data_IF_013324772817
#
_entry.id   IF_013324772817
#
_cell.length_a   1.000
_cell.length_b   1.000
_cell.length_c   1.000
_cell.angle_alpha   90.00
_cell.angle_beta   90.00
_cell.angle_gamma   90.00
#
_symmetry.space_group_name_H-M   'P 1'
#
loop_
_entity.id
_entity.type
_entity.pdbx_description
1 polymer ?
#
# COMPACT_ATOMS: atom_id res chain seq x y z
N UNK A 1 35.12 28.05 -13.99
CA UNK A 1 33.72 27.48 -14.23
C UNK A 1 33.59 26.23 -13.35
N UNK A 2 33.05 26.25 -11.73
CA UNK A 2 32.77 25.33 -11.00
C UNK A 2 31.30 25.90 -10.15
N UNK A 3 29.92 25.28 -11.12
CA UNK A 3 29.00 26.01 -10.95
C UNK A 3 28.52 24.63 -10.11
N UNK A 4 27.97 24.59 -8.91
CA UNK A 4 27.42 23.70 -7.90
C UNK A 4 26.94 23.10 -8.63
N UNK A 5 26.65 21.72 -8.62
CA UNK A 5 25.64 20.92 -9.59
C UNK A 5 23.97 20.82 -8.82
N UNK A 6 24.43 21.27 -7.89
CA UNK A 6 23.40 20.94 -6.63
C UNK A 6 22.47 22.58 -7.33
N UNK A 7 22.72 23.58 -7.65
CA UNK A 7 22.13 24.83 -7.74
C UNK A 7 21.40 24.85 -9.04
N UNK A 8 21.73 23.63 -9.95
CA UNK A 8 21.15 23.99 -11.35
C UNK A 8 19.75 23.18 -11.29
N UNK A 9 19.85 22.09 -10.73
CA UNK A 9 18.11 21.69 -10.22
C UNK A 9 17.75 22.33 -9.45
N UNK A 10 17.01 23.28 -9.64
CA UNK A 10 15.88 24.17 -8.72
C UNK A 10 14.65 23.48 -8.36
N UNK A 11 15.46 22.81 -7.66
CA UNK A 11 13.86 21.32 -7.18
C UNK A 11 13.28 22.27 -5.99
N UNK A 12 12.36 22.78 -7.19
CA UNK A 12 10.87 23.54 -6.55
C UNK A 12 10.11 22.13 -6.12
N UNK A 13 10.27 21.73 -4.74
CA UNK A 13 8.74 20.68 -4.40
C UNK A 13 7.81 21.53 -4.96
N UNK A 14 6.28 20.75 -5.24
CA UNK A 14 4.99 21.37 -5.83
C UNK A 14 4.57 22.46 -5.32
N UNK A 15 5.08 23.90 -5.65
CA UNK A 15 4.35 25.09 -5.12
C UNK A 15 2.87 24.81 -5.49
N UNK A 16 2.17 23.75 -6.69
CA UNK A 16 1.09 24.09 -6.89
C UNK A 16 0.50 22.71 -6.24
N UNK A 17 -0.17 22.65 -4.84
CA UNK A 17 -0.83 21.67 -4.11
C UNK A 17 -1.81 21.36 -5.23
N UNK A 18 -2.18 22.19 -6.28
CA UNK A 18 -3.14 22.06 -7.47
C UNK A 18 -2.58 20.62 -8.23
N UNK A 19 -1.47 20.76 -8.08
CA UNK A 19 -1.40 19.33 -9.03
C UNK A 19 -1.48 17.66 -8.54
N UNK A 20 -0.91 18.08 -7.24
CA UNK A 20 -1.15 16.77 -6.13
C UNK A 20 -2.85 16.64 -6.15
N UNK A 21 -3.31 17.97 -5.67
CA UNK A 21 -5.40 17.57 -6.11
C UNK A 21 -5.30 16.90 -7.37
N UNK A 22 -4.92 17.56 -8.39
CA UNK A 22 -5.32 17.04 -9.50
C UNK A 22 -5.11 15.41 -10.10
N UNK A 23 -3.66 15.09 -9.59
CA UNK A 23 -3.54 13.62 -9.20
C UNK A 23 -4.10 12.66 -8.80
N UNK A 24 -4.21 13.13 -7.26
CA UNK A 24 -5.35 12.57 -6.43
C UNK A 24 -7.07 12.19 -6.75
N UNK A 25 -7.41 13.73 -7.53
CA UNK A 25 -8.64 13.87 -8.02
C UNK A 25 -8.96 12.50 -9.49
N UNK A 26 -7.96 12.83 -9.96
CA UNK A 26 -7.95 11.50 -11.46
C UNK A 26 -7.38 10.39 -11.10
N UNK A 27 -6.83 9.89 -9.99
CA UNK A 27 -6.60 8.64 -9.70
C UNK A 27 -7.79 8.14 -9.12
N UNK A 28 -8.32 8.50 -7.93
CA UNK A 28 -9.22 8.90 -7.34
C UNK A 28 -10.47 8.17 -7.87
N UNK A 29 -10.90 8.56 -9.12
CA UNK A 29 -11.68 9.14 -10.19
C UNK A 29 -11.84 7.88 -10.76
N UNK A 30 -10.66 7.32 -10.89
CA UNK A 30 -10.16 5.90 -12.30
C UNK A 30 -10.12 5.10 -11.60
N UNK A 31 -9.88 5.13 -10.34
CA UNK A 31 -9.49 3.96 -9.15
C UNK A 31 -11.47 3.59 -8.81
N UNK A 32 -11.88 4.51 -8.48
CA UNK A 32 -13.67 4.53 -8.50
C UNK A 32 -14.14 3.67 -9.76
N UNK A 33 -13.93 4.27 -10.55
CA UNK A 33 -14.79 3.73 -12.12
C UNK A 33 -14.37 2.29 -12.35
N UNK A 34 -13.31 2.04 -11.94
CA UNK A 34 -12.50 0.55 -12.39
C UNK A 34 -13.29 -0.52 -11.14
N UNK A 35 -13.10 0.40 -10.02
CA UNK A 35 -14.06 -0.80 -8.66
C UNK A 35 -15.49 -0.16 -8.23
N UNK A 36 -16.19 0.40 -9.17
CA UNK A 36 -17.62 0.75 -8.80
C UNK A 36 -18.23 -0.34 -8.69
N UNK A 37 -18.50 -1.94 -8.52
CA UNK A 37 -19.01 -2.76 -8.28
C UNK A 37 -19.11 -3.05 -7.17
N UNK A 38 -17.50 -3.00 -6.27
CA UNK A 38 -17.47 -2.71 -4.72
C UNK A 38 -18.08 -1.54 -4.15
N UNK A 39 -17.97 -0.70 -4.57
CA UNK A 39 -17.76 0.84 -3.96
C UNK A 39 -19.67 1.10 -3.84
N UNK A 40 -20.07 0.09 -4.82
CA UNK A 40 -21.56 -0.22 -4.82
C UNK A 40 -22.29 -0.78 -3.66
N UNK A 41 -21.55 -1.45 -3.26
CA UNK A 41 -21.54 -2.93 -2.40
C UNK A 41 -20.45 -3.11 -1.36
N UNK A 42 -20.06 -2.08 -0.83
CA UNK A 42 -18.77 -2.18 0.00
C UNK A 42 -19.11 -2.93 0.98
N UNK A 43 -20.02 -3.72 1.89
CA UNK A 43 -20.48 -4.36 3.37
C UNK A 43 -20.79 -5.99 2.34
N UNK A 44 -20.81 -6.08 1.25
CA UNK A 44 -21.32 -7.50 0.61
C UNK A 44 -20.09 -7.99 -0.51
N UNK A 45 -19.61 -7.22 -1.23
CA UNK A 45 -18.59 -7.24 -2.14
C UNK A 45 -16.81 -6.93 -1.57
N UNK A 46 -15.99 -7.46 -2.04
CA UNK A 46 -14.79 -7.45 -1.49
C UNK A 46 -14.06 -7.50 -3.06
N UNK A 47 -12.97 -6.79 -2.51
CA UNK A 47 -11.51 -6.32 -3.85
C UNK A 47 -10.56 -7.54 -3.52
N UNK A 48 -10.46 -8.89 -4.18
CA UNK A 48 -9.96 -9.30 -3.99
C UNK A 48 -9.74 -10.80 -4.99
N UNK A 49 -10.98 -10.44 -6.47
CA UNK A 49 -10.29 -11.52 -7.10
C UNK A 49 -10.85 -13.10 -7.17
N UNK A 50 -10.22 -13.80 -8.29
CA UNK A 50 -11.17 -14.95 -8.16
C UNK A 50 -10.65 -16.03 -7.32
N UNK A 51 -8.98 -15.88 -6.72
CA UNK A 51 -8.40 -16.88 -5.79
C UNK A 51 -8.56 -16.90 -4.79
N UNK A 52 -7.64 -15.70 -3.90
CA UNK A 52 -7.52 -15.47 -2.87
C UNK A 52 -7.96 -14.74 -1.73
N UNK A 53 -9.38 -13.79 -2.60
CA UNK A 53 -9.94 -12.90 -1.80
C UNK A 53 -10.75 -13.38 -0.22
N UNK A 54 -11.13 -15.17 -0.66
CA UNK A 54 -11.47 -15.40 0.63
C UNK A 54 -10.53 -15.65 2.00
N UNK A 55 -9.18 -15.75 1.78
CA UNK A 55 -8.26 -15.85 2.66
C UNK A 55 -7.97 -14.73 3.13
N UNK A 56 -7.76 -13.55 2.28
CA UNK A 56 -7.29 -12.06 3.02
C UNK A 56 -8.30 -11.52 3.85
N UNK A 57 -9.52 -12.05 3.53
CA UNK A 57 -11.05 -12.14 4.25
C UNK A 57 -11.19 -12.76 5.79
N UNK A 58 -10.56 -14.23 5.28
CA UNK A 58 -10.46 -14.96 7.03
C UNK A 58 -9.40 -14.82 7.36
N UNK A 59 -8.23 -14.02 7.03
CA UNK A 59 -7.17 -13.76 7.79
C UNK A 59 -7.61 -12.72 8.62
N UNK A 60 -7.87 -11.69 8.01
CA UNK A 60 -8.66 -10.10 8.86
C UNK A 60 -9.85 -10.15 9.58
N UNK A 61 -10.45 -11.69 9.43
CA UNK A 61 -11.39 -11.97 10.29
C UNK A 61 -10.93 -12.73 11.91
N UNK A 62 -10.09 -13.63 11.45
CA UNK A 62 -9.05 -14.56 12.68
C UNK A 62 -8.80 -13.80 13.04
N UNK A 63 -7.47 -12.83 12.43
CA UNK A 63 -6.57 -11.84 13.12
C UNK A 63 -7.88 -11.64 14.50
N UNK A 64 -8.68 -10.59 14.35
CA UNK A 64 -9.96 -10.10 15.19
C UNK A 64 -10.76 -10.61 16.37
N UNK A 65 -10.92 -12.22 15.41
CA UNK A 65 -11.51 -12.92 16.02
C UNK A 65 -10.39 -13.50 17.58
N UNK A 66 -8.95 -14.32 17.17
CA UNK A 66 -7.75 -13.89 18.24
C UNK A 66 -7.66 -13.19 19.46
N UNK A 67 -7.57 -12.05 19.05
CA UNK A 67 -7.24 -10.56 20.00
C UNK A 67 -8.81 -10.82 20.63
N UNK A 68 -9.97 -11.43 20.37
CA UNK A 68 -10.54 -11.70 21.48
C UNK A 68 -10.45 -12.99 22.31
N UNK A 69 -9.68 -13.90 22.01
CA UNK A 69 -9.72 -15.22 22.86
C UNK A 69 -10.17 -16.40 21.67
N UNK A 70 -10.96 -16.27 20.04
CA UNK A 70 -11.08 -17.74 19.74
C UNK A 70 -10.01 -18.07 18.90
N UNK A 71 -8.73 -18.20 19.39
CA UNK A 71 -7.53 -18.89 19.16
C UNK A 71 -6.22 -18.61 20.15
N UNK A 72 -5.46 -19.87 19.81
CA UNK A 72 -4.31 -19.35 20.78
C UNK A 72 -3.60 -18.38 20.00
N UNK A 73 -4.02 -17.64 19.48
CA UNK A 73 -2.41 -16.57 19.08
C UNK A 73 -3.31 -16.05 17.27
N UNK A 74 -3.28 -14.55 17.32
CA UNK A 74 -3.42 -13.96 16.18
C UNK A 74 -2.41 -13.96 14.83
N UNK A 75 -1.03 -14.96 15.57
CA UNK A 75 -0.17 -14.90 14.12
C UNK A 75 -0.12 -16.45 13.56
N UNK A 76 -1.15 -17.22 14.26
CA UNK A 76 -1.26 -18.96 14.15
C UNK A 76 -2.44 -19.80 13.94
N UNK A 77 -3.15 -20.79 13.52
CA UNK A 77 -4.35 -21.06 13.38
C UNK A 77 -3.87 -22.38 13.01
N UNK A 78 -5.27 -23.48 13.57
CA UNK A 78 -5.24 -24.76 13.47
C UNK A 78 -6.41 -25.25 12.57
N UNK A 79 -7.50 -24.25 11.97
CA UNK A 79 -8.85 -24.08 11.54
C UNK A 79 -8.56 -24.10 10.16
N UNK A 80 -7.47 -23.98 9.20
CA UNK A 80 -7.52 -24.62 8.06
C UNK A 80 -6.89 -25.81 7.89
N UNK A 81 -5.95 -26.11 9.15
CA UNK A 81 -4.77 -27.37 8.40
C UNK A 81 -4.64 -28.52 9.84
N UNK A 82 -6.18 -28.34 10.62
CA UNK A 82 -5.52 -29.38 11.64
C UNK A 82 -5.29 -31.13 11.21
N UNK A 83 -4.48 -31.40 12.41
CA UNK A 83 -3.94 -30.88 13.70
C UNK A 83 -3.05 -29.86 13.75
N UNK A 84 -1.98 -29.64 12.40
CA UNK A 84 -0.59 -28.79 12.23
C UNK A 84 -1.46 -26.93 12.49
N UNK A 85 -0.65 -26.50 13.29
CA UNK A 85 -0.87 -24.81 13.69
C UNK A 85 -0.28 -24.57 11.99
N UNK A 86 -0.77 -23.74 11.32
CA UNK A 86 0.15 -23.12 10.29
C UNK A 86 0.05 -21.47 10.94
N UNK A 87 0.62 -20.58 10.62
CA UNK A 87 1.21 -19.40 10.26
C UNK A 87 0.10 -18.68 9.91
N UNK A 88 -0.58 -17.75 10.42
CA UNK A 88 -1.46 -17.00 10.09
C UNK A 88 -1.54 -15.72 10.50
N UNK A 89 -0.49 -15.08 10.44
CA UNK A 89 0.62 -13.70 10.21
C UNK A 89 -0.46 -13.42 8.86
N UNK A 90 -1.19 -11.77 9.22
CA UNK A 90 -0.92 -11.24 7.72
C UNK A 90 0.42 -11.25 7.02
N UNK A 91 0.96 -11.28 5.92
CA UNK A 91 1.58 -11.18 4.85
C UNK A 91 1.98 -9.87 5.44
N UNK A 92 1.48 -8.81 5.89
CA UNK A 92 2.30 -8.13 6.63
C UNK A 92 1.27 -7.65 8.40
N UNK A 93 2.21 -8.01 9.29
CA UNK A 93 1.96 -7.03 10.54
C UNK A 93 1.46 -6.05 10.30
N UNK A 94 2.00 -5.25 9.81
CA UNK A 94 1.36 -3.63 9.83
C UNK A 94 0.17 -3.56 8.89
N UNK A 95 0.27 -4.31 7.73
CA UNK A 95 -1.30 -4.67 7.46
C UNK A 95 -2.05 -4.52 7.99
N UNK A 96 -1.96 -5.83 9.24
CA UNK A 96 -3.06 -6.20 9.95
C UNK A 96 -3.48 -5.28 11.15
N UNK A 97 -2.55 -4.72 11.31
CA UNK A 97 -2.54 -3.48 12.40
C UNK A 97 -3.41 -2.21 11.98
N UNK A 98 -2.88 -1.59 10.67
CA UNK A 98 -4.00 -0.73 10.03
C UNK A 98 -5.26 -1.10 9.31
N UNK A 99 -5.58 -2.22 9.08
CA UNK A 99 -6.69 -2.82 8.30
C UNK A 99 -7.63 -3.37 9.59
N UNK A 100 -7.14 -3.71 10.83
CA UNK A 100 -8.23 -3.93 12.01
C UNK A 100 -9.53 -2.83 12.37
N UNK A 101 -8.74 -1.74 12.57
CA UNK A 101 -9.54 -0.45 13.06
C UNK A 101 -10.61 -0.23 11.95
N UNK A 102 -9.88 -0.71 10.68
CA UNK A 102 -10.89 0.41 9.56
C UNK A 102 -12.15 -0.71 9.36
N UNK A 103 -11.69 -2.35 9.95
CA UNK A 103 -12.62 -3.57 9.69
C UNK A 103 -13.54 -3.72 10.83
N UNK A 104 -13.11 -2.48 11.56
CA UNK A 104 -14.21 -1.96 13.08
C UNK A 104 -15.04 -1.21 12.84
N UNK A 105 -14.66 0.02 11.90
CA UNK A 105 -15.09 1.38 12.18
C UNK A 105 -16.08 0.61 10.60
N UNK A 106 -15.83 0.50 9.52
CA UNK A 106 -16.83 0.00 8.23
C UNK A 106 -17.47 -1.49 8.24
N UNK A 107 -16.94 -2.59 8.97
CA UNK A 107 -17.07 -3.60 8.88
C UNK A 107 -16.07 -4.78 8.14
N UNK A 108 -15.99 -5.84 7.89
CA UNK A 108 -14.88 -6.78 7.53
C UNK A 108 -14.56 -6.36 6.38
N UNK A 109 -15.79 -6.75 5.07
CA UNK A 109 -15.28 -6.12 4.02
C UNK A 109 -14.91 -5.24 3.43
N UNK A 110 -15.99 -4.15 4.09
CA UNK A 110 -15.45 -2.52 3.62
C UNK A 110 -14.32 -1.87 4.17
N UNK A 111 -13.96 -2.66 5.36
CA UNK A 111 -12.42 -2.24 5.87
C UNK A 111 -11.44 -2.03 4.92
N UNK A 112 -11.50 -3.89 4.31
CA UNK A 112 -10.65 -4.10 3.63
C UNK A 112 -10.76 -3.59 1.98
N UNK A 113 -11.21 -3.60 1.71
CA UNK A 113 -11.94 -2.78 0.53
C UNK A 113 -11.51 -1.27 0.77
N UNK A 114 -11.34 -0.71 1.68
CA UNK A 114 -11.08 0.73 1.89
C UNK A 114 -9.08 0.75 2.00
N UNK A 115 -8.84 -0.27 3.06
CA UNK A 115 -7.45 -0.19 3.25
C UNK A 115 -6.72 -0.73 1.74
N UNK A 116 -7.54 -1.43 0.66
CA UNK A 116 -7.04 -1.58 -0.10
C UNK A 116 -7.03 -0.61 -1.48
N UNK A 117 -8.00 0.33 -1.72
CA UNK A 117 -8.21 1.14 -2.42
C UNK A 117 -7.54 2.30 -1.83
N UNK A 118 -6.97 2.43 -0.64
CA UNK A 118 -5.73 3.87 0.28
C UNK A 118 -4.63 3.29 -0.73
N UNK A 119 -4.43 1.98 -0.41
CA UNK A 119 -3.20 1.03 -1.04
C UNK A 119 -2.85 1.50 -2.70
N UNK A 120 -3.96 1.58 -3.44
CA UNK A 120 -3.06 1.81 -4.74
C UNK A 120 -3.18 3.11 -4.71
N UNK A 121 -4.02 3.80 -4.26
CA UNK A 121 -4.24 5.84 -4.39
C UNK A 121 -2.58 5.89 -3.90
N UNK A 122 -2.43 5.71 -3.10
CA UNK A 122 -1.17 5.86 -2.20
C UNK A 122 0.46 5.32 -3.29
N UNK A 123 0.20 4.31 -3.55
CA UNK A 123 1.55 3.93 -5.06
C UNK A 123 1.18 4.79 -6.13
N UNK A 124 0.48 5.16 -6.77
CA UNK A 124 0.25 6.44 -7.14
C UNK A 124 0.33 7.27 -6.95
N UNK A 125 0.31 8.20 -6.05
CA UNK A 125 0.67 9.42 -5.35
C UNK A 125 2.31 9.52 -5.30
N UNK A 126 2.80 8.78 -4.32
CA UNK A 126 4.03 8.28 -4.33
C UNK A 126 4.54 8.50 -5.62
N UNK A 127 4.48 7.65 -6.16
CA UNK A 127 4.90 7.60 -7.28
C UNK A 127 5.22 8.66 -8.49
N UNK A 128 4.06 9.78 -8.32
CA UNK A 128 3.78 10.59 -8.75
C UNK A 128 4.77 11.97 -7.94
N UNK A 129 4.82 12.08 -6.61
CA UNK A 129 5.73 12.76 -5.94
C UNK A 129 6.88 12.60 -6.50
N UNK A 130 7.42 11.48 -6.23
CA UNK A 130 8.73 10.77 -6.58
C UNK A 130 9.46 11.55 -8.69
N UNK A 131 8.61 11.11 -9.39
CA UNK A 131 8.52 11.24 -10.63
C UNK A 131 8.64 12.87 -10.86
N UNK A 132 7.91 13.84 -10.23
CA UNK A 132 8.06 14.94 -9.93
C UNK A 132 9.40 15.95 -9.38
N UNK A 133 9.68 15.31 -8.28
CA UNK A 133 10.80 15.28 -7.59
C UNK A 133 12.39 15.04 -8.67
N UNK A 134 11.81 14.46 -9.44
CA UNK A 134 12.86 13.94 -10.36
C UNK A 134 13.07 14.81 -11.61
N UNK A 135 11.93 15.50 -12.09
CA UNK A 135 12.08 15.68 -13.23
C UNK A 135 11.07 17.25 -13.07
N UNK A 136 10.47 17.64 -12.31
CA UNK A 136 10.41 19.21 -11.82
C UNK A 136 8.76 18.82 -13.05
N UNK A 137 8.66 17.86 -13.96
CA UNK A 137 7.27 18.23 -15.26
C UNK A 137 6.11 17.38 -15.09
N UNK A 138 5.05 18.38 -14.56
CA UNK A 138 3.72 17.74 -14.24
C UNK A 138 3.36 16.44 -15.05
N UNK A 139 3.04 17.21 -16.18
CA UNK A 139 2.42 15.99 -17.56
C UNK A 139 2.97 14.47 -17.25
N UNK A 140 4.22 14.34 -16.84
CA UNK A 140 5.46 13.25 -16.96
C UNK A 140 5.04 12.20 -15.06
N UNK A 141 4.82 13.31 -14.13
CA UNK A 141 4.74 12.41 -13.27
C UNK A 141 3.21 12.10 -12.47
N UNK A 142 2.20 12.81 -13.39
CA UNK A 142 1.11 12.19 -13.51
C UNK A 142 0.72 10.78 -14.24
N UNK A 143 1.93 10.85 -15.24
CA UNK A 143 1.69 9.54 -16.67
C UNK A 143 2.39 8.46 -15.65
N UNK A 144 4.13 8.77 -15.03
CA UNK A 144 4.23 7.83 -14.21
C UNK A 144 3.51 7.75 -12.89
N UNK A 145 2.63 8.49 -11.86
CA UNK A 145 2.14 7.57 -10.75
C UNK A 145 0.73 6.71 -11.57
N UNK A 146 -0.10 7.63 -12.50
CA UNK A 146 -0.91 6.34 -12.97
C UNK A 146 -0.37 4.98 -13.39
N UNK A 147 1.17 5.27 -14.64
CA UNK A 147 1.16 3.69 -15.16
C UNK A 147 1.96 2.65 -13.99
N UNK A 148 2.50 3.87 -12.44
CA UNK A 148 3.06 2.54 -11.89
C UNK A 148 1.50 1.85 -10.80
N UNK A 149 0.76 2.78 -10.19
CA UNK A 149 -0.66 2.28 -10.09
C UNK A 149 -1.61 1.44 -10.46
N UNK A 150 -1.16 1.42 -12.07
CA UNK A 150 -2.34 0.58 -12.68
C UNK A 150 -0.91 -0.51 -13.89
N UNK A 151 0.19 -0.72 -13.20
CA UNK A 151 0.86 -1.45 -13.76
C UNK A 151 0.56 -3.40 -13.57
N UNK A 152 0.92 -3.64 -14.77
CA UNK A 152 0.48 -5.05 -15.36
C UNK A 152 0.47 -6.11 -13.74
N UNK A 153 1.33 -5.50 -12.85
CA UNK A 153 1.88 -6.75 -11.82
C UNK A 153 1.01 -6.15 -11.05
N UNK A 154 0.38 -4.98 -10.81
CA UNK A 154 -0.73 -4.47 -9.87
C UNK A 154 -2.55 -5.18 -9.97
N UNK A 155 -2.14 -5.16 -11.50
CA UNK A 155 -3.27 -5.35 -11.85
C UNK A 155 -3.74 -6.65 -12.03
N UNK A 156 -2.84 -7.30 -12.13
CA UNK A 156 -3.13 -9.22 -12.35
C UNK A 156 -2.84 -9.98 -10.76
N UNK A 157 -2.22 -9.19 -10.24
CA UNK A 157 -2.47 -9.65 -8.79
C UNK A 157 -3.86 -8.95 -7.71
N UNK A 158 -4.39 -8.11 -7.98
CA UNK A 158 -5.62 -7.73 -8.31
C UNK A 158 -6.84 -8.47 -8.59
N UNK A 159 -6.50 -8.82 -10.12
CA UNK A 159 -7.46 -9.90 -10.48
C UNK A 159 -7.26 -11.15 -9.88
N UNK A 160 -6.36 -11.68 -9.11
CA UNK A 160 -6.18 -12.59 -8.83
C UNK A 160 -6.18 -12.63 -7.37
N UNK A 161 -6.40 -11.42 -6.49
CA UNK A 161 -6.96 -11.97 -5.89
C UNK A 161 -5.82 -11.58 -4.69
N UNK A 162 -4.54 -11.68 -4.96
CA UNK A 162 -3.34 -11.36 -4.08
C UNK A 162 -3.05 -10.06 -3.75
N UNK A 163 -4.04 -9.54 -2.84
CA UNK A 163 -3.65 -7.98 -2.30
C UNK A 163 -2.20 -7.36 -1.78
N UNK A 164 -1.82 -9.00 -1.45
CA UNK A 164 -0.61 -8.36 -0.41
C UNK A 164 0.33 -8.42 -1.24
N UNK A 165 0.41 -8.89 -2.70
CA UNK A 165 1.51 -9.04 -3.37
C UNK A 165 1.58 -7.58 -4.22
N UNK A 166 0.10 -7.40 -4.88
CA UNK A 166 -0.54 -6.03 -5.19
C UNK A 166 -0.18 -4.77 -4.81
N UNK A 167 0.21 -4.57 -3.03
CA UNK A 167 0.66 -3.98 -2.20
C UNK A 167 2.03 -3.23 -2.12
N UNK A 168 2.27 -2.43 -3.58
CA UNK A 168 3.23 -1.05 -3.78
C UNK A 168 3.45 0.04 -3.31
N UNK A 169 2.20 0.02 -2.20
CA UNK A 169 1.80 1.49 -2.44
C UNK A 169 3.18 2.37 -1.38
N UNK A 170 3.68 1.89 -0.73
CA UNK A 170 5.29 2.24 -0.27
C UNK A 170 6.12 2.11 -0.94
N UNK A 171 6.37 1.55 -1.67
CA UNK A 171 7.37 1.43 -2.40
C UNK A 171 7.85 3.08 -3.24
N UNK A 172 7.05 3.72 -3.72
CA UNK A 172 7.92 4.99 -4.31
C UNK A 172 7.35 5.91 -3.00
N UNK A 173 7.54 5.83 -2.11
CA UNK A 173 7.56 6.85 -0.86
C UNK A 173 8.82 6.56 -0.13
N UNK A 174 8.96 5.09 -0.24
CA UNK A 174 10.35 4.81 0.10
C UNK A 174 11.67 5.22 -0.68
N UNK A 175 12.11 5.55 -2.09
CA UNK A 175 12.67 5.38 -2.66
C UNK A 175 12.65 7.10 -2.78
N UNK A 176 11.61 7.90 -2.38
CA UNK A 176 11.11 9.33 -2.35
C UNK A 176 12.16 10.00 -1.00
N UNK A 177 11.90 8.81 0.27
CA UNK A 177 12.98 9.03 1.34
C UNK A 177 14.26 8.69 1.56
N UNK A 178 14.99 7.31 0.25
CA UNK A 178 15.90 7.68 -0.11
C UNK A 178 16.72 8.96 -1.13
N UNK A 179 15.90 8.95 -1.56
CA UNK A 179 16.43 10.48 -2.57
C UNK A 179 16.82 12.10 -2.03
N UNK A 180 15.66 12.22 -0.94
CA UNK A 180 15.90 12.70 -0.11
C UNK A 180 16.88 13.08 1.17
N UNK A 181 17.07 12.01 1.24
CA UNK A 181 18.17 11.53 2.43
C UNK A 181 19.73 12.00 1.46
N UNK A 182 19.62 11.67 0.19
CA UNK A 182 21.27 11.71 0.27
C UNK A 182 21.06 12.87 -0.65
N UNK A 183 20.00 14.09 -0.92
CA UNK A 183 20.25 15.40 -1.08
C UNK A 183 20.58 16.00 0.47
N UNK A 184 20.89 15.37 1.43
CA UNK A 184 20.98 16.14 2.81
C UNK A 184 19.99 16.79 3.23
N UNK A 185 18.88 16.25 2.96
CA UNK A 185 17.51 16.70 3.83
C UNK A 185 17.15 16.11 4.99
N UNK A 186 16.63 16.88 6.01
CA UNK A 186 16.51 16.36 6.73
C UNK A 186 15.68 14.62 7.50
N UNK A 187 16.98 14.54 7.81
CA UNK A 187 16.85 12.91 8.20
C UNK A 187 15.41 11.93 8.70
N UNK A 188 14.53 12.92 9.47
CA UNK A 188 13.18 12.68 9.89
C UNK A 188 12.63 12.54 8.63
N UNK A 189 12.24 12.98 7.44
CA UNK A 189 11.44 12.61 6.53
C UNK A 189 11.93 11.54 5.79
N UNK A 190 12.99 11.39 5.69
CA UNK A 190 13.71 10.42 5.13
C UNK A 190 13.92 8.73 5.72
N UNK A 191 13.73 8.88 7.09
CA UNK A 191 13.71 7.74 7.84
C UNK A 191 12.10 7.26 8.30
N UNK A 192 11.39 8.21 8.09
CA UNK A 192 10.18 7.84 8.67
C UNK A 192 9.59 7.65 6.78
N UNK A 193 10.10 7.55 6.13
CA UNK A 193 9.37 7.40 4.51
C UNK A 193 10.48 5.73 4.35
N UNK A 194 11.51 5.93 4.72
CA UNK A 194 12.38 4.61 4.45
C UNK A 194 11.93 3.33 5.57
N UNK A 195 11.89 3.63 7.24
CA UNK A 195 11.02 2.78 7.75
C UNK A 195 9.57 2.13 7.59
N UNK A 196 8.81 3.35 7.05
CA UNK A 196 7.52 2.76 6.42
C UNK A 196 7.98 1.71 4.99
N UNK A 197 8.58 2.04 4.23
CA UNK A 197 8.49 1.40 2.92
C UNK A 197 9.25 0.00 3.45
N UNK A 198 10.52 -0.14 4.12
CA UNK A 198 10.98 -1.36 4.20
C UNK A 198 10.02 -2.16 5.18
N UNK A 199 9.41 -1.71 6.22
CA UNK A 199 8.30 -2.81 7.06
C UNK A 199 7.48 -2.74 6.59
N UNK A 200 6.84 -2.11 5.28
CA UNK A 200 5.62 -1.99 4.21
C UNK A 200 5.82 -3.38 2.94
N UNK A 201 6.73 -3.15 2.53
CA UNK A 201 7.12 -3.37 0.95
C UNK A 201 7.30 -4.64 0.84
N UNK A 202 7.41 -5.23 1.63
CA UNK A 202 7.15 -6.92 1.81
C UNK A 202 6.89 -7.44 2.27
N UNK A 203 5.79 -8.38 2.30
CA UNK A 203 5.28 -9.31 3.45
C UNK A 203 6.06 -10.78 4.01
N UNK A 204 6.78 -10.82 2.95
CA UNK A 204 7.85 -12.23 3.32
C UNK A 204 9.48 -11.36 3.94
N UNK A 205 9.69 -10.36 4.44
CA UNK A 205 10.97 -9.92 5.42
C UNK A 205 10.37 -10.53 6.73
N UNK A 206 9.00 -10.24 7.32
CA UNK A 206 8.27 -10.44 8.68
C UNK A 206 9.17 -12.49 9.09
N UNK A 207 8.49 -12.85 7.93
CA UNK A 207 8.57 -14.60 7.83
C UNK A 207 10.07 -14.83 7.98
N UNK A 208 10.54 -14.35 7.21
CA UNK A 208 12.50 -14.75 7.10
C UNK A 208 13.12 -14.03 8.57
N UNK A 209 12.93 -13.49 8.92
CA UNK A 209 13.06 -12.58 10.72
C UNK A 209 12.39 -13.78 11.66
N UNK A 210 10.90 -14.05 11.84
CA UNK A 210 10.79 -14.88 12.79
C UNK A 210 10.97 -16.31 12.69
N UNK A 211 11.62 -16.72 11.92
CA UNK A 211 12.08 -18.11 11.75
C UNK A 211 11.32 -18.94 11.57
N UNK A 212 9.92 -18.82 10.88
CA UNK A 212 9.17 -19.73 10.35
C UNK A 212 9.56 -20.01 9.02
#
# INVERSE_FOLDING_TARGET
MTGDPKRALGYAWPRSAKALVLAAGLYASTLAALHAPVLRAPARRVLGGEQVAGVLVWEAWWFGGAWRGFGPSPWSSTALMHPQAIPVGPHSPLAAALYWPLSKLLGLYAGLNAFSLAAYLCAGLGMFLLAFELTGHVPAALAAGFVFMFSHEALTQHRLGQFGEAFTGFVPVFFLGLRRLADGRPARAALTFGALGSALATPYTAFAALGV
#
